data_IF_826952151832
#
_entry.id   IF_826952151832
#
_cell.length_a   1.000
_cell.length_b   1.000
_cell.length_c   1.000
_cell.angle_alpha   90.00
_cell.angle_beta   90.00
_cell.angle_gamma   90.00
#
_symmetry.space_group_name_H-M   'P 1'
#
loop_
_entity.id
_entity.type
_entity.pdbx_description
1 polymer ?
#
# COMPACT_ATOMS: atom_id res chain seq x y z
N UNK A 1 -13.03 1.67 -12.59
CA UNK A 1 -11.89 0.50 -12.70
C UNK A 1 -10.52 1.11 -12.44
N UNK A 2 -9.63 0.30 -11.48
CA UNK A 2 -8.56 0.50 -11.26
C UNK A 2 -7.84 -0.13 -12.09
N UNK A 3 -6.93 -0.27 -13.06
CA UNK A 3 -6.11 -1.12 -13.71
C UNK A 3 -5.80 -2.52 -13.00
N UNK A 4 -5.06 -3.51 -13.51
CA UNK A 4 -3.86 -3.97 -12.78
C UNK A 4 -2.86 -3.23 -12.11
N UNK A 5 -2.37 -2.90 -11.48
CA UNK A 5 -1.77 -2.72 -9.99
C UNK A 5 -0.40 -3.42 -9.30
N UNK A 6 0.65 -3.52 -9.43
CA UNK A 6 1.12 -4.77 -9.18
C UNK A 6 1.64 -3.90 -7.66
N UNK A 7 1.53 -5.00 -6.69
CA UNK A 7 2.41 -4.76 -5.56
C UNK A 7 3.10 -5.75 -5.12
N UNK A 8 4.67 -5.22 -4.34
CA UNK A 8 5.84 -6.10 -3.78
C UNK A 8 6.01 -5.59 -2.75
N UNK A 9 7.08 -6.65 -1.54
CA UNK A 9 7.35 -6.15 -0.81
C UNK A 9 6.33 -6.18 0.31
N UNK A 10 6.86 -5.27 1.29
CA UNK A 10 6.38 -4.81 2.53
C UNK A 10 4.84 -4.33 2.23
N UNK A 11 4.70 -3.69 1.04
CA UNK A 11 3.49 -2.76 0.80
C UNK A 11 2.68 -4.18 0.48
N UNK A 12 2.59 -5.15 -0.40
CA UNK A 12 2.02 -6.15 -0.46
C UNK A 12 1.61 -7.17 0.81
N UNK A 13 2.68 -7.33 1.87
CA UNK A 13 2.85 -7.96 3.24
C UNK A 13 1.37 -7.15 3.83
N UNK A 14 1.85 -5.93 4.09
CA UNK A 14 0.51 -4.90 4.62
C UNK A 14 -0.49 -4.87 4.37
N UNK A 15 -0.93 -4.97 2.89
CA UNK A 15 -2.26 -5.30 2.16
C UNK A 15 -3.10 -6.39 2.55
N UNK A 16 -2.03 -7.83 2.39
CA UNK A 16 -2.49 -9.13 2.46
C UNK A 16 -2.87 -9.09 4.03
N UNK A 17 -1.82 -8.76 4.72
CA UNK A 17 -2.28 -8.95 6.12
C UNK A 17 -3.25 -7.92 6.75
N UNK A 18 -3.65 -7.34 5.85
CA UNK A 18 -4.94 -6.25 6.07
C UNK A 18 -6.45 -7.12 5.88
N UNK A 19 -6.45 -7.84 4.94
CA UNK A 19 -7.39 -8.57 4.15
C UNK A 19 -8.03 -8.23 2.62
N UNK A 20 -6.72 -7.64 1.94
CA UNK A 20 -6.56 -7.68 0.64
C UNK A 20 -7.44 -6.75 0.34
N UNK A 21 -8.78 -7.20 -1.08
CA UNK A 21 -9.74 -6.38 -1.59
C UNK A 21 -10.87 -6.24 -0.31
N UNK A 22 -10.48 -7.38 -0.08
CA UNK A 22 -12.22 -7.25 1.66
C UNK A 22 -11.50 -6.18 2.31
N UNK A 23 -10.50 -5.54 2.99
CA UNK A 23 -10.24 -4.61 3.59
C UNK A 23 -11.01 -3.27 3.04
N UNK A 24 -11.01 -1.62 4.36
CA UNK A 24 -11.51 -1.04 3.87
C UNK A 24 -10.27 -0.31 2.77
N UNK A 25 -9.14 -0.42 3.02
CA UNK A 25 -8.03 0.10 1.69
C UNK A 25 -8.37 -0.41 0.06
N UNK A 26 -9.61 -1.29 -0.31
CA UNK A 26 -9.67 -2.03 -1.30
C UNK A 26 -8.75 -2.32 -2.13
N UNK A 27 -8.94 -1.93 -3.99
CA UNK A 27 -8.09 -2.19 -4.32
C UNK A 27 -6.74 -1.03 -4.49
N UNK A 28 -5.56 -1.52 -5.39
CA UNK A 28 -4.59 -0.73 -5.54
C UNK A 28 -5.01 0.28 -6.84
N UNK A 29 -4.77 1.34 -6.54
CA UNK A 29 -4.86 2.59 -7.51
C UNK A 29 -3.34 3.11 -8.23
N UNK A 30 -2.08 2.59 -7.72
CA UNK A 30 -1.16 2.93 -8.12
C UNK A 30 -0.09 1.23 -8.34
N UNK A 31 0.95 1.33 -8.95
CA UNK A 31 2.07 0.35 -8.57
C UNK A 31 2.47 0.83 -6.87
N UNK A 32 3.31 -0.48 -6.99
CA UNK A 32 4.16 0.70 -5.36
C UNK A 32 5.37 0.98 -6.29
N UNK A 33 5.59 2.21 -5.51
CA UNK A 33 6.37 3.28 -6.06
C UNK A 33 7.24 3.69 -4.83
N UNK A 34 8.77 4.52 -5.16
CA UNK A 34 9.66 4.30 -4.50
C UNK A 34 9.28 5.81 -3.98
N UNK A 35 9.12 6.28 -2.19
CA UNK A 35 9.30 7.68 -2.08
C UNK A 35 11.02 7.78 -1.26
N UNK A 36 10.76 9.21 -0.79
CA UNK A 36 12.34 9.26 0.62
C UNK A 36 12.23 8.40 1.61
N UNK A 37 13.31 7.72 1.84
CA UNK A 37 12.89 6.68 3.03
C UNK A 37 11.98 5.63 2.69
N UNK A 38 11.21 4.88 1.64
CA UNK A 38 10.94 4.01 1.64
C UNK A 38 10.11 3.79 0.09
N UNK A 39 8.76 2.97 0.57
CA UNK A 39 8.08 2.55 -0.61
C UNK A 39 6.32 3.13 0.26
N UNK A 40 5.71 3.28 -1.52
CA UNK A 40 4.26 3.75 -1.28
C UNK A 40 3.48 2.70 -2.11
N UNK A 41 2.41 2.95 -1.96
CA UNK A 41 1.27 2.65 -3.18
C UNK A 41 -0.28 3.05 -2.77
N UNK A 42 -0.71 3.43 -3.70
CA UNK A 42 -2.48 4.35 -3.48
C UNK A 42 -3.04 3.32 -3.42
N UNK A 43 -4.32 2.92 -3.23
CA UNK A 43 -5.73 2.59 -3.09
C UNK A 43 -6.80 3.05 -2.97
N UNK A 44 -8.28 2.30 -2.89
CA UNK A 44 -9.15 2.99 -3.28
C UNK A 44 -9.57 4.25 -2.08
N UNK A 45 -9.46 3.18 -1.03
CA UNK A 45 -9.60 3.50 0.50
C UNK A 45 -8.68 4.40 1.01
N UNK A 46 -7.46 4.62 0.97
CA UNK A 46 -6.30 5.11 1.57
C UNK A 46 -5.21 4.99 0.57
N UNK A 47 -4.20 4.69 1.68
CA UNK A 47 -2.30 5.16 1.45
C UNK A 47 -1.89 4.23 2.18
N UNK A 48 -0.71 3.39 1.71
CA UNK A 48 0.15 2.57 2.39
C UNK A 48 1.25 2.82 2.16
N UNK A 49 2.23 3.24 3.22
CA UNK A 49 3.42 3.66 3.42
C UNK A 49 4.29 3.31 3.89
N UNK A 50 5.68 2.40 4.03
CA UNK A 50 6.12 2.06 4.43
C UNK A 50 7.97 2.66 4.65
N UNK A 51 8.16 2.96 5.79
CA UNK A 51 9.77 3.73 5.40
C UNK A 51 10.61 2.11 6.40
N UNK A 52 11.82 2.52 5.08
CA UNK A 52 12.61 1.26 5.40
C UNK A 52 13.70 1.29 6.45
N UNK A 53 14.00 2.52 7.34
CA UNK A 53 15.07 2.64 8.37
C UNK A 53 14.55 2.38 9.80
N UNK A 54 13.15 2.14 9.65
CA UNK A 54 12.47 1.74 11.05
C UNK A 54 11.30 0.64 10.82
N UNK A 55 11.58 0.52 9.96
CA UNK A 55 10.25 -0.95 9.18
C UNK A 55 8.58 -0.35 9.44
N UNK A 56 8.64 1.01 9.85
CA UNK A 56 7.42 1.82 9.96
C UNK A 56 6.25 1.74 9.58
N UNK A 57 4.88 1.44 9.12
CA UNK A 57 4.28 1.32 8.18
C UNK A 57 3.43 2.48 8.66
N UNK A 58 2.79 3.47 7.72
CA UNK A 58 1.76 4.71 8.03
C UNK A 58 0.69 4.52 6.80
N UNK A 59 -0.33 4.09 7.87
CA UNK A 59 -1.91 3.69 7.07
C UNK A 59 -2.65 5.03 7.06
N UNK A 60 -3.00 5.88 5.63
CA UNK A 60 -3.78 6.95 6.19
C UNK A 60 -5.00 6.64 5.24
N UNK A 61 -6.24 6.56 5.80
CA UNK A 61 -7.62 6.95 5.09
C UNK A 61 -8.12 7.86 4.31
N UNK A 62 -8.73 8.01 3.00
CA UNK A 62 -9.34 9.11 2.16
C UNK A 62 -10.80 9.23 3.46
#
# INVERSE_FOLDING_TARGET
>A
RTGAHVLYGRILERWSNAGKVDSWLRYPTTNVFRIEGGLRARFQGGVISWDRSSDRFTVRRF
#
